data_IF_398670596596
#
_entry.id   IF_398670596596
#
_cell.length_a   1.000
_cell.length_b   1.000
_cell.length_c   1.000
_cell.angle_alpha   90.00
_cell.angle_beta   90.00
_cell.angle_gamma   90.00
#
_symmetry.space_group_name_H-M   'P 1'
#
loop_
_entity.id
_entity.type
_entity.pdbx_description
1 polymer ?
#
# COMPACT_ATOMS: atom_id res chain seq x y z
N UNK A 1 11.42 49.32 17.39
CA UNK A 1 11.76 48.39 18.08
C UNK A 1 12.18 47.29 17.28
N UNK A 2 13.51 46.11 17.39
CA UNK A 2 14.06 45.31 16.51
C UNK A 2 13.89 43.80 17.54
N UNK A 3 13.16 42.49 17.20
CA UNK A 3 13.17 41.76 17.82
C UNK A 3 14.28 40.80 16.46
N UNK A 4 14.65 40.09 17.44
CA UNK A 4 15.49 38.68 17.01
C UNK A 4 15.46 37.34 17.46
N UNK A 5 14.68 36.64 17.07
CA UNK A 5 14.07 34.94 17.37
C UNK A 5 15.61 34.24 16.54
N UNK A 6 16.44 33.52 16.90
CA UNK A 6 17.39 32.52 17.35
C UNK A 6 16.71 31.22 17.11
N UNK A 7 16.44 30.67 16.06
CA UNK A 7 16.22 29.25 16.25
C UNK A 7 17.28 28.34 16.10
N UNK A 8 17.09 27.17 17.09
CA UNK A 8 18.04 26.15 16.26
C UNK A 8 17.31 24.89 16.03
N UNK A 9 17.98 24.24 14.98
CA UNK A 9 16.91 22.90 14.27
C UNK A 9 17.87 21.80 14.43
N UNK A 10 17.35 20.25 15.07
CA UNK A 10 17.85 19.37 15.33
C UNK A 10 18.07 18.61 14.37
N UNK A 11 19.29 18.68 12.91
CA UNK A 11 18.99 18.27 11.75
C UNK A 11 19.44 17.21 11.69
N UNK A 12 19.82 16.37 12.98
CA UNK A 12 19.59 14.81 12.82
C UNK A 12 18.75 14.53 13.03
N UNK A 13 17.88 14.42 14.17
CA UNK A 13 16.66 14.50 14.40
C UNK A 13 15.41 14.12 13.11
N UNK A 14 15.80 15.07 12.03
CA UNK A 14 14.79 15.44 11.06
C UNK A 14 15.05 14.17 10.11
N UNK A 15 16.37 14.11 9.75
CA UNK A 15 16.82 12.88 9.00
C UNK A 15 16.52 11.70 9.30
N UNK A 16 16.33 11.17 10.67
CA UNK A 16 15.77 10.24 11.37
C UNK A 16 14.55 10.08 11.03
N UNK A 17 14.30 11.15 10.77
CA UNK A 17 12.36 11.30 11.00
C UNK A 17 12.05 10.85 9.16
N UNK A 18 12.38 11.79 8.80
CA UNK A 18 12.53 11.77 7.50
C UNK A 18 12.66 9.55 6.31
N UNK A 19 13.62 9.50 7.47
CA UNK A 19 14.24 7.80 7.30
C UNK A 19 12.62 6.90 7.83
N UNK A 20 12.59 7.29 8.82
CA UNK A 20 11.33 6.39 9.27
C UNK A 20 9.95 6.64 8.55
N UNK A 21 9.55 8.24 7.77
CA UNK A 21 8.67 8.19 7.12
C UNK A 21 9.15 7.32 6.16
N UNK A 22 9.96 7.09 5.27
CA UNK A 22 10.40 6.17 4.01
C UNK A 22 9.83 4.76 4.65
N UNK A 23 10.35 4.46 5.59
CA UNK A 23 10.42 2.69 6.35
C UNK A 23 8.75 2.56 6.19
N UNK A 24 8.16 3.38 6.92
CA UNK A 24 6.62 3.76 7.80
C UNK A 24 6.08 3.24 5.94
N UNK A 25 6.25 3.74 4.97
CA UNK A 25 5.35 4.01 3.55
C UNK A 25 5.86 2.32 2.96
N UNK A 26 6.82 2.00 3.48
CA UNK A 26 6.86 0.92 2.47
C UNK A 26 6.58 0.11 3.51
N UNK A 27 6.49 -0.31 4.30
CA UNK A 27 5.74 -1.76 5.29
C UNK A 27 4.23 -1.45 5.20
N UNK A 28 3.73 0.21 5.14
CA UNK A 28 2.48 0.43 4.81
C UNK A 28 2.05 -0.69 3.49
N UNK A 29 3.02 -0.94 2.34
CA UNK A 29 2.57 -1.19 0.88
C UNK A 29 2.49 -2.33 1.37
N UNK A 30 3.70 -3.06 1.96
CA UNK A 30 3.43 -4.71 2.70
C UNK A 30 2.43 -5.33 3.05
N UNK A 31 2.02 -4.17 4.53
CA UNK A 31 0.53 -4.29 4.94
C UNK A 31 -0.65 -4.88 4.30
N UNK A 32 -0.87 -3.79 3.42
CA UNK A 32 -1.86 -3.43 1.90
C UNK A 32 -1.75 -5.14 1.22
N UNK A 33 -0.55 -5.23 0.66
CA UNK A 33 -0.55 -6.31 0.18
C UNK A 33 -0.81 -7.46 0.81
N UNK A 34 -0.40 -7.48 2.15
CA UNK A 34 -0.78 -8.64 2.82
C UNK A 34 -2.44 -8.79 3.12
N UNK A 35 -3.24 -8.02 3.47
CA UNK A 35 -4.57 -7.53 3.51
C UNK A 35 -5.09 -7.89 2.19
N UNK A 36 -4.65 -7.36 1.15
CA UNK A 36 -5.33 -7.91 -0.22
C UNK A 36 -5.29 -9.54 -0.01
N UNK A 37 -3.84 -10.05 -0.19
CA UNK A 37 -4.38 -11.37 -0.46
C UNK A 37 -5.33 -12.15 0.77
N UNK A 38 -5.15 -11.60 2.05
CA UNK A 38 -6.08 -12.39 3.02
C UNK A 38 -7.72 -12.23 2.89
N UNK A 39 -7.71 -10.94 2.11
CA UNK A 39 -9.27 -10.73 1.62
C UNK A 39 -9.90 -11.87 0.92
N UNK A 40 -8.72 -12.49 -0.21
CA UNK A 40 -8.86 -13.27 -1.27
C UNK A 40 -9.95 -13.02 -2.25
N UNK A 41 -9.67 -11.55 -3.18
CA UNK A 41 -10.27 -11.21 -3.94
C UNK A 41 -9.95 -11.07 -5.22
N UNK A 42 -9.03 -11.68 -4.92
CA UNK A 42 -7.94 -11.41 -6.38
C UNK A 42 -8.55 -12.85 -7.76
N UNK A 43 -8.84 -12.88 -8.45
CA UNK A 43 -9.65 -13.84 -9.15
C UNK A 43 -8.23 -14.39 -9.25
N UNK A 44 -8.16 -16.24 -9.97
CA UNK A 44 -7.18 -16.63 -10.18
C UNK A 44 -7.25 -18.55 -10.42
N UNK A 45 -7.20 -18.92 -11.02
CA UNK A 45 -6.96 -20.49 -11.61
C UNK A 45 -5.64 -21.40 -11.14
N UNK A 46 -4.67 -20.72 -11.38
CA UNK A 46 -3.09 -21.16 -10.90
C UNK A 46 -2.20 -20.36 -9.78
N UNK A 47 -2.91 -19.18 -10.03
CA UNK A 47 -1.92 -18.26 -9.23
C UNK A 47 -1.51 -17.30 -9.27
N UNK A 48 -0.74 -17.25 -10.88
CA UNK A 48 0.29 -16.52 -11.31
C UNK A 48 0.43 -14.74 -10.90
N UNK A 49 -0.97 -14.45 -11.36
CA UNK A 49 -1.68 -12.77 -11.01
C UNK A 49 -1.19 -12.50 -9.24
N UNK A 50 -1.69 -13.43 -8.95
CA UNK A 50 -1.87 -12.82 -7.27
C UNK A 50 -0.28 -13.52 -6.44
N UNK A 51 0.02 -14.27 -6.95
CA UNK A 51 1.67 -14.43 -6.47
C UNK A 51 2.73 -14.46 -6.42
N UNK A 52 2.86 -14.27 -7.70
CA UNK A 52 4.39 -13.93 -8.79
C UNK A 52 4.00 -12.64 -9.45
N UNK A 53 2.74 -12.52 -9.54
CA UNK A 53 3.09 -11.08 -10.61
C UNK A 53 2.33 -9.77 -9.69
N UNK A 54 1.71 -9.58 -8.52
CA UNK A 54 1.36 -8.60 -7.91
C UNK A 54 2.67 -8.37 -6.31
N UNK A 55 2.94 -7.74 -6.67
CA UNK A 55 4.19 -7.40 -5.63
C UNK A 55 4.07 -5.73 -5.48
N UNK A 56 4.52 -4.88 -4.34
CA UNK A 56 4.78 -3.68 -3.65
C UNK A 56 6.07 -3.22 -4.35
N UNK A 57 6.15 -2.20 -5.30
CA UNK A 57 7.19 -1.69 -6.12
C UNK A 57 7.71 -0.46 -5.20
N UNK A 58 8.94 -0.51 -4.64
CA UNK A 58 10.08 0.58 -3.63
C UNK A 58 10.34 1.50 -4.62
N UNK A 59 10.51 1.46 -5.75
CA UNK A 59 11.83 2.53 -7.00
C UNK A 59 11.36 3.65 -6.22
N UNK A 60 10.78 4.34 -6.11
CA UNK A 60 10.07 5.53 -5.93
C UNK A 60 9.79 6.27 -4.06
N UNK A 61 10.05 4.99 -3.68
CA UNK A 61 10.00 5.41 -1.54
C UNK A 61 10.83 6.33 -1.21
N UNK A 62 11.88 6.63 -1.24
CA UNK A 62 12.57 8.09 -1.30
C UNK A 62 12.41 9.34 -1.61
N UNK A 63 11.08 9.43 -2.70
CA UNK A 63 9.94 10.48 -2.97
C UNK A 63 8.63 10.17 -2.22
N UNK A 64 8.44 9.23 -1.42
CA UNK A 64 7.37 9.59 -0.55
C UNK A 64 6.54 8.82 -1.58
N UNK A 65 6.78 7.88 -2.49
CA UNK A 65 5.44 6.95 -2.99
C UNK A 65 5.84 5.43 -3.52
N UNK A 66 5.11 4.45 -2.84
CA UNK A 66 5.03 3.29 -2.76
C UNK A 66 3.92 3.05 -3.78
N UNK A 67 4.00 1.67 -4.59
CA UNK A 67 2.71 0.79 -5.67
C UNK A 67 2.34 -0.17 -5.51
N UNK A 68 1.60 -0.92 -5.55
CA UNK A 68 1.28 -1.93 -5.37
C UNK A 68 1.06 -2.58 -6.66
N UNK A 69 1.44 -3.21 -7.74
CA UNK A 69 1.82 -3.48 -9.20
C UNK A 69 1.09 -4.52 -9.48
N UNK A 70 0.45 -4.94 -10.26
CA UNK A 70 -0.39 -6.13 -10.59
C UNK A 70 0.03 -6.38 -12.42
N UNK A 71 1.43 -6.99 -12.74
CA UNK A 71 2.23 -6.99 -14.03
C UNK A 71 1.73 -7.70 -15.48
N UNK A 72 1.01 -8.41 -14.66
CA UNK A 72 0.43 -9.40 -16.27
C UNK A 72 -0.39 -8.44 -17.12
N UNK A 73 -0.42 -8.97 -18.40
CA UNK A 73 -0.97 -8.22 -19.51
C UNK A 73 -2.45 -8.52 -19.29
N UNK A 74 -3.21 -9.25 -18.97
CA UNK A 74 -4.68 -9.77 -18.56
C UNK A 74 -4.82 -9.44 -17.06
N UNK A 75 -4.43 -8.56 -16.37
CA UNK A 75 -4.88 -7.89 -15.19
C UNK A 75 -5.66 -6.72 -14.84
N UNK A 76 -5.35 -6.16 -16.02
CA UNK A 76 -6.05 -4.64 -16.53
C UNK A 76 -7.49 -5.30 -17.26
N UNK A 77 -7.42 -6.26 -17.68
CA UNK A 77 -8.87 -6.77 -18.30
C UNK A 77 -9.83 -7.38 -17.32
N UNK A 78 -9.05 -8.49 -15.84
CA UNK A 78 -9.66 -8.93 -15.07
C UNK A 78 -10.02 -7.65 -14.10
N UNK A 79 -9.86 -6.86 -13.99
CA UNK A 79 -9.71 -5.89 -12.95
C UNK A 79 -10.78 -4.59 -13.33
N UNK A 80 -11.11 -4.20 -14.75
CA UNK A 80 -11.62 -2.98 -14.95
C UNK A 80 -12.90 -3.67 -16.14
N UNK A 81 -13.75 -5.09 -15.93
CA UNK A 81 -14.27 -5.84 -16.09
C UNK A 81 -15.42 -6.57 -14.58
N UNK A 82 -15.88 -5.92 -13.92
CA UNK A 82 -16.27 -6.78 -12.98
C UNK A 82 -18.11 -7.31 -13.03
N UNK A 83 -18.29 -7.36 -14.38
CA UNK A 83 -19.94 -8.07 -14.98
C UNK A 83 -19.16 -9.37 -15.55
N UNK A 84 -17.94 -9.94 -15.37
CA UNK A 84 -17.83 -11.30 -15.17
C UNK A 84 -17.82 -12.02 -14.51
N UNK A 85 -18.21 -12.94 -14.56
CA UNK A 85 -18.31 -14.54 -14.06
C UNK A 85 -16.84 -14.89 -13.43
N UNK A 86 -16.51 -14.56 -12.11
CA UNK A 86 -15.08 -14.83 -12.02
C UNK A 86 -15.47 -16.17 -11.09
N UNK A 87 -14.46 -17.31 -11.30
CA UNK A 87 -14.35 -18.44 -10.44
C UNK A 87 -14.25 -18.07 -8.89
N UNK A 88 -15.05 -18.44 -7.67
CA UNK A 88 -14.29 -18.64 -6.64
C UNK A 88 -14.22 -19.96 -5.66
N UNK A 89 -13.69 -20.63 -6.31
CA UNK A 89 -13.17 -22.01 -5.97
C UNK A 89 -11.78 -21.83 -5.43
N UNK A 90 -10.54 -20.96 -5.76
CA UNK A 90 -9.73 -20.96 -5.02
C UNK A 90 -9.83 -19.31 -4.41
N UNK A 91 -10.63 -18.32 -4.10
CA UNK A 91 -10.38 -17.02 -3.59
C UNK A 91 -12.33 -17.01 -3.52
N UNK A 92 -13.08 -17.00 -2.33
CA UNK A 92 -14.30 -17.32 -2.55
C UNK A 92 -14.72 -15.68 -2.73
N UNK A 93 -14.42 -14.58 -2.41
CA UNK A 93 -14.28 -13.54 -2.84
C UNK A 93 -13.55 -12.83 -3.98
N UNK A 94 -13.44 -13.56 -4.78
CA UNK A 94 -12.81 -13.51 -6.39
C UNK A 94 -13.83 -12.09 -7.02
N UNK A 95 -13.35 -11.17 -7.30
CA UNK A 95 -14.28 -10.10 -7.98
C UNK A 95 -13.27 -9.71 -8.99
N UNK A 96 -14.06 -8.55 -10.11
CA UNK A 96 -13.54 -7.73 -10.57
C UNK A 96 -13.56 -6.20 -9.58
N UNK A 97 -12.14 -5.21 -10.21
CA UNK A 97 -12.28 -3.89 -9.21
C UNK A 97 -11.65 -4.49 -7.95
N UNK A 98 -10.72 -5.57 -7.58
CA UNK A 98 -10.40 -6.02 -6.76
C UNK A 98 -9.80 -4.92 -5.36
N UNK A 99 -9.61 -4.07 -6.19
CA UNK A 99 -8.87 -3.02 -4.51
C UNK A 99 -9.87 -1.95 -4.42
N UNK A 100 -11.25 -2.07 -4.82
CA UNK A 100 -12.34 -1.10 -4.59
C UNK A 100 -12.48 -0.70 -2.70
N UNK A 101 -12.28 -1.93 -2.00
CA UNK A 101 -12.53 -1.94 -0.77
C UNK A 101 -11.54 -1.26 -0.19
N UNK A 102 -10.55 -0.82 -0.14
CA UNK A 102 -9.29 0.31 0.10
C UNK A 102 -9.17 1.61 -0.42
N UNK A 103 -10.11 1.84 -2.04
CA UNK A 103 -10.20 2.93 -2.88
C UNK A 103 -11.16 3.70 -1.79
N UNK A 104 -12.80 3.27 -2.11
CA UNK A 104 -14.01 3.94 -1.52
C UNK A 104 -14.59 2.97 -0.83
N UNK A 105 -14.23 1.84 -0.24
CA UNK A 105 -14.98 0.93 0.45
C UNK A 105 -14.57 1.16 2.11
N UNK A 106 -15.09 0.12 2.51
CA UNK A 106 -14.94 0.05 4.15
C UNK A 106 -13.85 0.10 4.79
N UNK A 107 -12.27 -0.11 4.20
CA UNK A 107 -11.24 -0.33 4.30
C UNK A 107 -10.06 0.86 3.82
N UNK A 108 -11.17 1.71 2.92
CA UNK A 108 -9.96 3.52 2.33
C UNK A 108 -8.91 4.14 3.76
N UNK A 109 -9.97 3.76 4.94
CA UNK A 109 -8.49 3.96 5.47
C UNK A 109 -7.24 3.40 6.36
N UNK A 110 -7.14 2.05 5.60
CA UNK A 110 -6.60 1.17 6.06
C UNK A 110 -5.35 1.70 5.77
N UNK A 111 -4.65 2.10 4.97
CA UNK A 111 -3.24 2.90 4.69
C UNK A 111 -2.95 3.68 5.45
N UNK A 112 -4.04 4.84 5.58
CA UNK A 112 -3.41 5.88 6.67
C UNK A 112 -3.33 4.96 7.84
N UNK A 113 -4.13 4.74 8.56
CA UNK A 113 -3.86 3.52 10.37
C UNK A 113 -2.75 3.36 10.04
N UNK A 114 -2.37 2.12 9.33
CA UNK A 114 -1.48 1.23 9.09
C UNK A 114 0.09 2.13 8.86
N UNK A 115 0.00 3.24 8.27
CA UNK A 115 1.18 4.35 8.08
C UNK A 115 1.24 4.88 9.41
N UNK A 116 0.12 5.62 10.09
CA UNK A 116 0.65 6.02 11.00
C UNK A 116 1.23 5.38 12.52
N UNK A 117 0.47 4.00 12.56
CA UNK A 117 1.13 3.00 13.13
C UNK A 117 2.42 2.76 13.43
N UNK A 118 3.07 2.28 11.95
CA UNK A 118 4.35 2.39 11.48
C UNK A 118 5.52 3.39 12.02
N UNK A 119 4.53 4.52 11.28
CA UNK A 119 5.46 5.79 11.53
C UNK A 119 5.96 6.20 13.28
N UNK A 120 4.85 5.94 14.00
CA UNK A 120 4.89 6.12 15.16
C UNK A 120 5.81 5.41 15.95
N UNK A 121 5.59 3.88 15.35
CA UNK A 121 6.78 2.79 15.92
C UNK A 121 7.85 2.79 15.79
N UNK A 122 8.50 2.99 14.62
CA UNK A 122 9.35 3.49 14.02
C UNK A 122 10.48 4.71 14.58
N UNK A 123 9.87 5.77 14.03
CA UNK A 123 10.06 7.07 14.86
C UNK A 123 10.34 7.61 15.88
N UNK A 124 9.43 6.96 16.76
CA UNK A 124 9.35 6.89 18.48
C UNK A 124 8.49 8.29 18.52
N UNK A 125 7.74 8.52 17.76
CA UNK A 125 6.84 9.86 18.30
C UNK A 125 5.37 9.28 18.27
#
# INVERSE_FOLDING_TARGET
>A
MHVNSKITINKIRIKQLTHAQTQALEMTGEALHTDVLQAQVIPFKSGNLQNESTFVDYTESNKCKVTLVSSTPYARRLYYHPEYNFSTEENPNAKGKWYQDWIDGNKKDFCKKAFKAFYKRIGGV
#
